data_IF_274331725788
#
_entry.id   IF_274331725788
#
_cell.length_a   1.000
_cell.length_b   1.000
_cell.length_c   1.000
_cell.angle_alpha   90.00
_cell.angle_beta   90.00
_cell.angle_gamma   90.00
#
_symmetry.space_group_name_H-M   'P 1'
#
loop_
_entity.id
_entity.type
_entity.pdbx_description
1 polymer ?
#
# COMPACT_ATOMS: atom_id res chain seq x y z
N UNK A 1 -24.10 -5.47 22.88
CA UNK A 1 -23.38 -4.48 22.55
C UNK A 1 -22.31 -4.77 21.99
N UNK A 2 -21.67 -5.03 20.60
CA UNK A 2 -20.08 -5.14 20.22
C UNK A 2 -19.22 -4.04 20.61
N UNK A 3 -18.55 -4.43 20.97
CA UNK A 3 -16.95 -3.28 21.43
C UNK A 3 -16.04 -2.98 20.95
N UNK A 4 -16.23 -1.90 20.65
CA UNK A 4 -15.88 -0.70 19.64
C UNK A 4 -14.25 -1.30 19.64
N UNK A 5 -13.76 -1.96 18.85
CA UNK A 5 -12.09 -2.66 18.52
C UNK A 5 -11.36 -1.30 18.78
N UNK A 6 -10.36 -1.04 19.70
CA UNK A 6 -9.41 0.16 19.67
C UNK A 6 -8.55 -0.17 18.60
N UNK A 7 -8.45 0.75 17.84
CA UNK A 7 -7.67 1.35 16.80
C UNK A 7 -6.27 1.83 17.30
N UNK A 8 -5.35 1.49 16.39
CA UNK A 8 -3.74 1.93 16.62
C UNK A 8 -3.17 2.74 15.45
N UNK A 9 -2.49 3.49 15.37
CA UNK A 9 -1.89 4.45 14.50
C UNK A 9 -0.82 3.54 13.17
N UNK A 10 -0.34 3.53 12.32
CA UNK A 10 0.58 2.75 11.48
C UNK A 10 1.88 2.93 12.90
N UNK A 11 1.95 4.13 13.07
CA UNK A 11 3.42 4.46 13.44
C UNK A 11 3.57 3.85 15.07
N UNK A 12 2.48 4.18 15.73
CA UNK A 12 2.43 3.62 16.97
C UNK A 12 2.80 1.78 16.89
N UNK A 13 1.72 1.53 16.17
CA UNK A 13 2.14 -0.21 15.95
C UNK A 13 3.75 -0.57 15.22
N UNK A 14 4.27 0.39 14.63
CA UNK A 14 5.83 -0.10 14.13
C UNK A 14 6.85 0.58 15.45
N UNK A 15 6.34 1.21 16.00
CA UNK A 15 7.31 1.73 17.02
C UNK A 15 6.68 0.49 18.68
N UNK A 16 6.05 -0.11 18.63
CA UNK A 16 5.81 -1.07 19.87
C UNK A 16 6.53 -2.41 19.17
N UNK A 17 6.34 -2.58 18.17
CA UNK A 17 6.78 -3.30 17.17
C UNK A 17 8.27 -3.86 17.13
N UNK A 18 8.71 -2.70 16.69
CA UNK A 18 10.42 -2.63 16.50
C UNK A 18 10.92 -2.84 18.49
N UNK A 19 10.28 -1.80 18.97
CA UNK A 19 10.44 -2.02 20.91
C UNK A 19 10.35 -3.94 21.40
N UNK A 20 9.55 -4.19 20.78
CA UNK A 20 9.52 -5.70 20.83
C UNK A 20 10.12 -6.83 20.26
N UNK A 21 10.53 -6.23 19.20
CA UNK A 21 11.69 -6.76 17.97
C UNK A 21 13.25 -7.00 18.67
N UNK A 22 13.22 -5.51 19.31
CA UNK A 22 14.76 -5.57 19.90
C UNK A 22 15.30 -6.33 21.32
N UNK A 23 14.43 -7.03 21.80
CA UNK A 23 13.97 -7.95 22.95
C UNK A 23 14.92 -7.29 24.25
N UNK A 24 15.00 -5.72 24.28
CA UNK A 24 15.54 -5.20 25.40
C UNK A 24 14.81 -5.70 26.91
N UNK A 25 13.38 -5.47 26.38
CA UNK A 25 12.18 -5.69 27.68
C UNK A 25 11.46 -6.67 27.33
N UNK A 26 10.26 -7.71 27.93
CA UNK A 26 10.10 -8.61 27.87
C UNK A 26 8.70 -8.31 27.33
N UNK A 27 7.95 -8.79 26.18
CA UNK A 27 6.61 -8.51 25.60
C UNK A 27 5.27 -7.83 26.62
N UNK A 28 5.55 -8.68 28.02
CA UNK A 28 4.49 -8.10 29.23
C UNK A 28 4.67 -6.69 29.74
N UNK A 29 5.97 -6.83 29.72
CA UNK A 29 6.39 -4.90 30.58
C UNK A 29 5.67 -4.26 28.88
N UNK A 30 6.27 -4.47 27.87
CA UNK A 30 5.96 -3.30 26.96
C UNK A 30 4.51 -3.13 26.61
N UNK A 31 3.60 -4.44 26.86
CA UNK A 31 2.17 -4.38 26.64
C UNK A 31 1.49 -3.70 27.78
N UNK A 32 2.14 -3.34 28.86
CA UNK A 32 1.70 -2.95 30.60
C UNK A 32 2.40 -1.49 30.36
N UNK A 33 3.25 -0.92 29.77
CA UNK A 33 3.35 0.37 29.08
C UNK A 33 3.01 1.19 28.23
N UNK A 34 2.55 0.16 27.28
CA UNK A 34 1.87 1.17 25.99
C UNK A 34 0.14 0.99 26.18
N UNK A 35 -0.58 -0.37 27.46
CA UNK A 35 -1.50 0.01 27.82
C UNK A 35 -2.12 -1.05 26.57
N UNK A 36 -1.33 -2.25 26.07
CA UNK A 36 -1.70 -2.98 24.80
C UNK A 36 -2.01 -4.24 25.25
N UNK A 37 -2.50 -5.05 24.72
CA UNK A 37 -2.34 -6.81 24.89
C UNK A 37 -1.38 -7.26 24.34
N UNK A 38 -0.70 -8.52 25.11
CA UNK A 38 0.79 -8.78 25.21
C UNK A 38 0.62 -9.88 23.77
N UNK A 39 -0.21 -10.18 23.11
CA UNK A 39 -0.82 -10.68 21.88
C UNK A 39 -0.26 -10.02 20.69
N UNK A 40 -1.00 -8.65 20.88
CA UNK A 40 -1.02 -7.82 20.06
C UNK A 40 0.34 -6.77 19.94
N UNK A 41 1.49 -7.26 20.58
CA UNK A 41 2.53 -6.50 21.16
C UNK A 41 3.21 -8.07 20.03
N UNK A 42 2.93 -9.27 20.19
CA UNK A 42 3.70 -10.25 19.87
C UNK A 42 3.39 -10.13 18.07
N UNK A 43 2.34 -9.79 17.90
CA UNK A 43 1.74 -9.84 16.26
C UNK A 43 2.31 -8.59 15.74
N UNK A 44 2.63 -7.53 16.12
CA UNK A 44 3.50 -6.38 15.76
C UNK A 44 5.03 -6.70 15.60
N UNK A 45 5.50 -6.86 16.73
CA UNK A 45 7.03 -7.71 16.93
C UNK A 45 6.99 -8.50 15.25
N UNK A 46 5.85 -9.67 14.77
CA UNK A 46 6.58 -10.48 13.98
C UNK A 46 6.21 -10.08 12.67
N UNK A 47 4.57 -8.87 12.70
CA UNK A 47 4.72 -8.07 11.41
C UNK A 47 5.84 -7.16 10.88
N UNK A 48 6.66 -6.64 11.62
CA UNK A 48 7.57 -5.79 11.65
C UNK A 48 8.52 -6.69 11.06
N UNK A 49 9.13 -7.85 11.73
CA UNK A 49 10.47 -8.59 11.36
C UNK A 49 9.79 -9.43 9.68
N UNK A 50 8.77 -9.34 9.32
CA UNK A 50 8.67 -9.64 7.92
C UNK A 50 8.18 -8.57 6.83
N UNK A 51 8.24 -7.73 7.34
CA UNK A 51 7.81 -6.68 6.44
C UNK A 51 9.40 -5.73 6.04
N UNK A 52 10.43 -5.94 7.63
CA UNK A 52 11.83 -5.27 7.64
C UNK A 52 12.68 -5.57 5.73
N UNK A 53 12.43 -6.71 5.66
CA UNK A 53 13.42 -7.46 4.53
C UNK A 53 12.56 -6.35 3.12
N UNK A 54 11.20 -6.57 3.31
CA UNK A 54 10.20 -5.85 1.78
C UNK A 54 10.97 -3.79 2.16
N UNK A 55 11.28 -3.53 3.01
CA UNK A 55 11.93 -2.14 3.41
C UNK A 55 12.76 -1.83 2.79
N UNK A 56 13.92 -3.01 2.87
CA UNK A 56 15.45 -2.78 2.32
C UNK A 56 15.63 -3.73 0.90
N UNK A 57 14.47 -4.63 0.61
CA UNK A 57 14.10 -4.99 -0.90
C UNK A 57 13.37 -3.98 -1.56
N UNK A 58 12.92 -3.38 -1.48
CA UNK A 58 11.86 -2.80 -2.37
C UNK A 58 12.64 -1.22 -3.24
N UNK A 59 13.10 -0.71 -3.72
CA UNK A 59 12.53 -0.03 -5.02
C UNK A 59 11.12 0.67 -5.39
N UNK A 60 10.61 0.92 -3.94
CA UNK A 60 9.40 1.44 -4.27
C UNK A 60 9.20 2.58 -4.67
N UNK A 61 10.07 3.63 -4.90
CA UNK A 61 9.93 4.06 -5.69
C UNK A 61 10.12 4.03 -7.38
N UNK A 62 10.72 3.01 -7.75
CA UNK A 62 10.89 2.84 -9.32
C UNK A 62 9.41 2.21 -9.71
N UNK A 63 9.01 1.35 -8.94
CA UNK A 63 7.75 0.87 -9.22
C UNK A 63 6.94 1.65 -9.22
N UNK A 64 6.51 2.61 -8.48
CA UNK A 64 5.77 3.64 -8.28
C UNK A 64 5.75 4.63 -9.90
N UNK A 65 7.16 4.92 -9.98
CA UNK A 65 7.35 5.64 -11.25
C UNK A 65 7.16 5.04 -12.37
N UNK A 66 7.51 3.82 -12.78
CA UNK A 66 7.23 2.64 -13.58
C UNK A 66 5.95 2.34 -14.23
N UNK A 67 4.91 2.38 -12.66
CA UNK A 67 3.50 2.52 -12.74
C UNK A 67 2.98 3.88 -13.64
N UNK A 68 3.67 4.73 -12.97
CA UNK A 68 2.89 6.11 -13.62
C UNK A 68 3.45 6.30 -15.09
N UNK A 69 4.62 5.92 -15.13
CA UNK A 69 5.00 6.32 -16.58
C UNK A 69 3.94 4.88 -17.66
N UNK A 70 3.81 3.52 -17.29
CA UNK A 70 3.05 3.22 -17.91
C UNK A 70 1.15 3.72 -18.11
N UNK A 71 1.07 4.28 -16.98
CA UNK A 71 0.00 4.71 -16.87
C UNK A 71 -0.11 5.88 -17.75
N UNK A 72 0.57 6.64 -18.27
CA UNK A 72 0.91 8.36 -18.94
C UNK A 72 0.56 7.41 -20.34
N UNK A 73 1.20 6.65 -20.69
CA UNK A 73 1.70 5.70 -22.39
C UNK A 73 0.47 5.36 -22.73
N UNK A 74 -0.24 4.84 -21.74
CA UNK A 74 -2.02 3.69 -21.95
C UNK A 74 -2.27 4.93 -22.20
N UNK A 75 -3.04 6.57 -21.38
CA UNK A 75 -3.57 7.52 -21.75
C UNK A 75 -3.52 7.83 -22.70
N UNK A 76 -2.13 8.34 -23.67
CA UNK A 76 -1.76 8.68 -24.98
C UNK A 76 -2.25 7.96 -26.34
N UNK A 77 -2.30 6.47 -25.70
CA UNK A 77 -2.46 5.73 -26.57
C UNK A 77 -4.32 5.44 -27.20
N UNK A 78 -4.87 5.22 -25.81
CA UNK A 78 -6.01 5.79 -25.58
C UNK A 78 -6.67 6.99 -26.03
N UNK A 79 -6.07 8.58 -25.82
CA UNK A 79 -6.34 9.33 -26.79
C UNK A 79 -6.19 9.37 -28.72
N UNK A 80 -4.96 8.59 -28.76
CA UNK A 80 -4.69 8.72 -30.51
C UNK A 80 -5.79 7.40 -30.84
N UNK A 81 -6.50 6.27 -30.22
CA UNK A 81 -7.45 5.43 -30.69
C UNK A 81 -8.53 6.34 -30.92
N UNK A 82 -9.24 7.07 -29.71
CA UNK A 82 -10.04 8.01 -30.12
C UNK A 82 -9.92 9.14 -30.81
N UNK A 83 -9.39 9.41 -31.23
CA UNK A 83 -9.15 10.56 -32.63
C UNK A 83 -9.33 9.75 -33.66
N UNK A 84 -8.49 8.70 -34.34
CA UNK A 84 -8.83 7.69 -35.12
C UNK A 84 -9.98 6.76 -35.52
N UNK A 85 -10.61 7.05 -34.31
CA UNK A 85 -12.30 6.01 -34.60
C UNK A 85 -12.88 7.26 -34.81
N UNK A 86 -12.80 8.76 -34.20
CA UNK A 86 -13.85 9.58 -34.69
C UNK A 86 -13.50 10.56 -35.91
N UNK A 87 -12.22 9.97 -36.59
CA UNK A 87 -11.77 10.11 -38.01
C UNK A 87 -12.49 9.28 -38.80
N UNK A 88 -12.73 8.22 -38.32
CA UNK A 88 -12.84 7.18 -39.30
C UNK A 88 -14.70 6.97 -39.41
N UNK A 89 -14.81 7.57 -38.29
CA UNK A 89 -16.65 7.77 -38.01
C UNK A 89 -16.86 8.65 -39.46
N UNK A 90 -16.06 9.83 -39.36
CA UNK A 90 -16.59 10.86 -39.61
C UNK A 90 -16.34 10.67 -41.25
N UNK A 91 -15.29 9.79 -41.80
CA UNK A 91 -15.25 9.56 -43.34
C UNK A 91 -15.82 8.31 -43.61
N UNK A 92 -15.97 7.70 -43.13
CA UNK A 92 -17.43 5.97 -43.32
C UNK A 92 -18.50 6.94 -43.27
N UNK A 93 -19.47 7.45 -42.62
CA UNK A 93 -20.59 8.35 -42.66
C UNK A 93 -20.59 9.49 -43.24
N UNK A 94 -21.08 9.56 -44.72
CA UNK A 94 -22.04 9.18 -44.78
C UNK A 94 -22.63 8.44 -46.49
N UNK A 95 -21.89 7.30 -46.10
CA UNK A 95 -21.97 6.45 -47.77
C UNK A 95 -23.22 5.36 -47.23
N UNK A 96 -24.06 5.48 -46.42
CA UNK A 96 -25.91 4.86 -46.41
C UNK A 96 -27.01 5.88 -46.19
N UNK A 97 -26.99 6.27 -47.52
CA UNK A 97 -28.78 6.81 -47.37
C UNK A 97 -29.05 5.54 -48.97
#
# INVERSE_FOLDING_TARGET
>A
MSKKRRTFSPEFKAQVGLEALKGVEPVHVIAARHKVHPVQVSQWKKEVSERLPEVFGQKADRDATEAILREKELFEEIGRLKMELEWLKKKVGPLGE
#
